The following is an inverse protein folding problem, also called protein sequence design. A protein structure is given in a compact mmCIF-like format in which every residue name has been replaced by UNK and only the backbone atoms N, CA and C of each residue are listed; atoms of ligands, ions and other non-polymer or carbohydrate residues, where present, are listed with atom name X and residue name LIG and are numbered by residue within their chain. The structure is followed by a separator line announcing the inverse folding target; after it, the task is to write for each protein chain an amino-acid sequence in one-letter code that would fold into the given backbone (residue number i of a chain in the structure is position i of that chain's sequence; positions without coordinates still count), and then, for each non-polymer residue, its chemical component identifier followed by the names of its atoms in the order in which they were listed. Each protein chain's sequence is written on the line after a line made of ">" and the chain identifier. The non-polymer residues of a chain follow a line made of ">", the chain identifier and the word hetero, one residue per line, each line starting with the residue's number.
data_IF_343542337248
#
_entry.id   IF_343542337248
#
_cell.length_a   1.000
_cell.length_b   1.000
_cell.length_c   1.000
_cell.angle_alpha   90.00
_cell.angle_beta   90.00
_cell.angle_gamma   90.00
#
_symmetry.space_group_name_H-M   'P 1'
#
loop_
_entity.id
_entity.type
_entity.pdbx_description
1 polymer ?
#
# COMPACT_ATOMS: atom_id res chain seq x y z
N UNK A 1 3.61 -21.06 31.81
CA UNK A 1 3.36 -20.82 30.12
C UNK A 1 3.72 -19.66 29.42
N UNK A 2 5.32 -19.49 28.62
CA UNK A 2 5.77 -18.46 28.35
C UNK A 2 6.52 -19.12 26.78
N UNK A 3 6.34 -18.11 25.96
CA UNK A 3 6.89 -17.74 24.82
C UNK A 3 5.60 -18.38 23.78
N UNK A 4 5.56 -17.43 22.25
CA UNK A 4 6.32 -16.34 21.70
C UNK A 4 5.12 -15.86 20.47
N UNK A 5 4.92 -14.88 21.63
CA UNK A 5 3.92 -13.59 20.52
C UNK A 5 4.95 -13.12 19.65
N UNK A 6 5.65 -13.49 18.69
CA UNK A 6 7.06 -12.49 18.32
C UNK A 6 6.99 -11.88 17.08
N UNK A 7 7.14 -10.58 16.97
CA UNK A 7 6.94 -9.91 16.35
C UNK A 7 6.56 -8.29 16.58
N UNK A 8 5.82 -8.00 17.55
CA UNK A 8 5.26 -6.68 18.02
C UNK A 8 6.16 -5.19 18.97
N UNK A 9 7.33 -6.22 19.22
CA UNK A 9 7.82 -4.99 20.52
C UNK A 9 9.24 -4.31 20.05
N UNK A 10 9.87 -5.04 18.85
CA UNK A 10 11.10 -4.90 18.58
C UNK A 10 11.70 -4.13 16.99
N UNK A 11 10.89 -4.06 16.32
CA UNK A 11 11.01 -2.98 14.97
C UNK A 11 10.63 -1.73 14.75
N UNK A 12 9.22 -1.21 16.30
CA UNK A 12 8.96 -0.50 16.42
C UNK A 12 10.24 0.64 17.23
N UNK A 13 11.51 0.17 17.16
CA UNK A 13 12.46 0.87 17.61
C UNK A 13 13.41 1.59 16.51
N UNK A 14 13.19 1.26 15.41
CA UNK A 14 14.46 1.61 14.56
C UNK A 14 13.82 2.99 13.20
N UNK A 15 12.63 3.42 13.30
CA UNK A 15 12.66 4.67 12.84
C UNK A 15 11.38 5.18 12.52
N UNK A 16 10.22 4.38 12.54
CA UNK A 16 9.08 5.19 11.68
C UNK A 16 7.90 4.84 12.92
N UNK A 17 7.62 6.13 13.98
CA UNK A 17 6.79 6.69 14.34
C UNK A 17 5.84 6.90 14.08
N UNK A 18 4.82 6.46 12.24
CA UNK A 18 4.07 7.42 11.50
C UNK A 18 2.91 7.03 12.84
N UNK A 19 2.10 8.38 12.72
CA UNK A 19 0.70 8.28 13.61
C UNK A 19 -0.09 7.28 13.16
N UNK A 20 -0.86 6.74 13.46
CA UNK A 20 -1.72 5.47 13.06
C UNK A 20 -2.83 6.31 12.94
N UNK A 21 -3.30 7.64 12.95
CA UNK A 21 -4.89 8.55 12.43
C UNK A 21 -4.26 8.85 11.04
N UNK A 22 -2.83 8.86 10.67
CA UNK A 22 -2.22 9.49 9.76
C UNK A 22 -2.49 8.20 8.28
N UNK A 23 -1.96 7.16 9.14
CA UNK A 23 -2.28 5.81 8.24
C UNK A 23 -4.36 5.56 7.90
N UNK A 24 -4.94 6.04 9.00
CA UNK A 24 -6.31 5.99 8.80
C UNK A 24 -7.14 7.24 7.80
N UNK A 25 -6.48 8.30 8.02
CA UNK A 25 -6.91 9.33 7.03
C UNK A 25 -6.60 9.09 6.08
N UNK A 26 -4.95 8.71 5.26
CA UNK A 26 -4.45 7.91 3.91
C UNK A 26 -5.42 7.27 3.60
N UNK A 27 -6.16 6.00 4.35
CA UNK A 27 -7.43 5.15 3.96
C UNK A 27 -8.75 5.88 3.59
N UNK A 28 -8.87 6.79 4.08
CA UNK A 28 -10.53 7.74 4.04
C UNK A 28 -10.16 8.48 3.42
N UNK A 29 -8.99 8.87 2.71
CA UNK A 29 -9.00 9.84 1.43
C UNK A 29 -8.99 8.75 0.07
N UNK A 30 -8.08 8.12 -0.08
CA UNK A 30 -8.12 6.77 -1.04
C UNK A 30 -9.53 6.33 -1.51
N UNK A 31 -10.12 5.84 -0.17
CA UNK A 31 -11.70 5.64 -0.80
C UNK A 31 -12.46 6.75 -1.14
N UNK A 32 -12.01 7.80 -0.88
CA UNK A 32 -12.74 8.44 -1.33
C UNK A 32 -12.94 9.01 -2.73
N UNK A 33 -11.80 8.39 -3.30
CA UNK A 33 -11.60 8.96 -4.64
C UNK A 33 -12.58 7.79 -5.31
N UNK A 34 -13.56 8.72 -6.57
CA UNK A 34 -14.25 7.68 -7.59
C UNK A 34 -13.54 7.03 -8.47
N UNK A 35 -13.87 5.62 -8.08
CA UNK A 35 -13.61 4.41 -8.77
C UNK A 35 -12.70 3.53 -8.24
N UNK A 36 -12.22 3.77 -6.96
CA UNK A 36 -11.61 2.32 -6.17
C UNK A 36 -12.69 1.92 -5.32
N UNK A 37 -12.78 0.59 -5.76
CA UNK A 37 -12.93 -0.38 -4.72
C UNK A 37 -13.16 -0.68 -3.64
N UNK A 38 -11.30 -1.13 -3.43
CA UNK A 38 -11.23 -0.71 -2.11
C UNK A 38 -9.73 0.00 -1.65
N UNK A 39 -9.16 -0.54 -0.64
CA UNK A 39 -7.65 0.13 -0.74
C UNK A 39 -7.24 -0.86 0.18
N UNK A 40 -6.62 -1.96 -0.20
CA UNK A 40 -5.45 -2.99 0.29
C UNK A 40 -4.85 -3.23 1.32
N UNK A 41 -3.98 -2.07 0.71
CA UNK A 41 -2.68 -2.08 1.97
C UNK A 41 -2.53 -0.14 2.08
N UNK A 42 -1.98 -0.02 2.87
CA UNK A 42 -1.20 1.74 2.82
C UNK A 42 0.19 1.43 3.78
N UNK A 43 1.28 1.84 3.02
CA UNK A 43 2.77 2.32 4.10
C UNK A 43 2.88 3.62 3.94
N UNK A 44 3.03 4.21 5.21
CA UNK A 44 3.76 5.46 5.31
C UNK A 44 5.38 5.52 6.10
N UNK A 45 6.02 6.17 5.33
CA UNK A 45 7.56 6.01 5.87
C UNK A 45 7.54 7.72 6.50
N UNK A 46 8.54 7.92 6.76
CA UNK A 46 9.21 9.40 7.43
C UNK A 46 10.38 9.52 6.24
N UNK A 47 10.73 10.26 5.51
CA UNK A 47 12.14 10.85 4.50
C UNK A 47 12.33 12.26 4.90
N UNK A 48 13.08 12.33 5.93
CA UNK A 48 13.45 13.74 6.46
C UNK A 48 12.78 13.92 7.77
N UNK A 49 12.01 15.11 7.21
CA UNK A 49 10.78 16.07 7.72
C UNK A 49 9.87 15.90 6.54
N UNK A 50 9.62 14.78 5.47
CA UNK A 50 8.86 14.62 4.90
C UNK A 50 8.01 13.24 4.83
N UNK A 51 6.79 13.36 4.80
CA UNK A 51 6.11 11.69 4.79
C UNK A 51 6.05 11.15 3.24
N UNK A 52 6.20 10.05 2.80
CA UNK A 52 6.22 9.19 1.48
C UNK A 52 4.88 8.18 2.11
N UNK A 53 4.27 7.85 0.62
CA UNK A 53 3.15 6.93 0.69
C UNK A 53 3.48 6.01 -0.14
N UNK A 54 3.32 4.64 0.10
CA UNK A 54 2.70 3.52 -1.09
C UNK A 54 1.08 2.90 -0.62
N UNK A 55 0.52 2.99 -1.59
CA UNK A 55 -0.54 2.14 -1.46
C UNK A 55 -1.17 1.50 -2.53
N UNK A 56 -2.06 0.36 -2.35
CA UNK A 56 -2.57 -0.63 -3.42
C UNK A 56 -3.80 -0.59 -3.29
N UNK A 57 -4.68 -0.28 -4.45
CA UNK A 57 -6.30 -0.24 -4.53
C UNK A 57 -6.54 -0.80 -5.48
N UNK A 58 -7.79 -1.10 -5.24
CA UNK A 58 -8.37 -1.93 -6.41
C UNK A 58 -9.21 -1.33 -7.17
N UNK A 59 -9.90 -1.27 -8.69
CA UNK A 59 -10.54 -0.97 -9.40
C UNK A 59 -10.72 -1.68 -9.96
N UNK A 60 -12.45 -1.50 -10.56
CA UNK A 60 -13.29 -2.41 -11.78
C UNK A 60 -11.99 -3.15 -12.96
N UNK A 61 -11.83 -4.46 -12.67
CA UNK A 61 -10.84 -5.13 -13.74
C UNK A 61 -11.23 -5.18 -15.12
N UNK A 62 -12.22 -4.56 -15.53
CA UNK A 62 -12.85 -4.57 -16.95
C UNK A 62 -12.31 -3.01 -17.82
N UNK A 63 -11.42 -1.62 -16.47
CA UNK A 63 -11.26 -0.67 -16.97
C UNK A 63 -9.96 -0.71 -18.07
N UNK A 64 -10.06 0.29 -19.04
CA UNK A 64 -8.09 0.07 -19.48
C UNK A 64 -7.45 0.90 -18.60
N UNK A 65 -6.30 0.32 -18.97
CA UNK A 65 -5.04 0.79 -18.24
C UNK A 65 -4.82 2.00 -18.16
N UNK A 66 -5.68 2.61 -19.29
CA UNK A 66 -5.56 4.59 -19.01
C UNK A 66 -6.66 5.01 -18.05
N UNK A 67 -7.80 4.39 -18.36
CA UNK A 67 -8.95 4.94 -17.06
C UNK A 67 -8.37 4.54 -15.11
N UNK A 68 -7.95 3.43 -15.25
CA UNK A 68 -7.18 3.19 -13.97
C UNK A 68 -6.20 4.10 -13.75
N UNK A 69 -5.11 4.57 -14.50
CA UNK A 69 -4.29 5.17 -14.28
C UNK A 69 -5.09 6.59 -13.90
N UNK A 70 -6.10 7.14 -14.68
CA UNK A 70 -7.19 8.57 -14.42
C UNK A 70 -7.22 8.43 -12.64
N UNK A 71 -7.75 6.96 -11.96
CA UNK A 71 -8.39 7.02 -10.90
C UNK A 71 -6.90 7.07 -10.23
N UNK A 72 -5.85 6.68 -10.24
CA UNK A 72 -4.74 6.51 -9.52
C UNK A 72 -4.71 7.99 -9.42
N UNK A 73 -3.99 8.85 -10.65
CA UNK A 73 -3.73 9.96 -10.52
C UNK A 73 -4.57 10.72 -9.42
N UNK A 74 -6.37 10.45 -9.70
CA UNK A 74 -6.76 11.00 -8.96
C UNK A 74 -6.97 11.06 -7.58
N UNK A 75 -6.59 9.95 -7.33
CA UNK A 75 -6.05 9.33 -5.63
C UNK A 75 -4.91 9.77 -5.02
N UNK A 76 -3.91 9.76 -5.95
CA UNK A 76 -2.63 10.53 -5.70
C UNK A 76 -2.63 11.92 -5.43
N UNK A 77 -3.49 12.95 -6.42
CA UNK A 77 -3.62 13.99 -5.89
C UNK A 77 -4.90 14.88 -4.82
N UNK A 78 -5.62 13.57 -4.60
CA UNK A 78 -6.94 14.12 -3.21
C UNK A 78 -5.22 13.79 -2.05
N UNK A 79 -4.75 13.02 -1.81
CA UNK A 79 -3.47 12.72 -1.38
C UNK A 79 -3.00 13.68 -0.86
N UNK A 80 -2.13 14.03 -2.08
CA UNK A 80 -1.22 15.42 -2.06
C UNK A 80 -1.60 16.83 -1.60
N UNK A 81 -2.97 16.84 -1.53
CA UNK A 81 -3.85 18.24 -1.35
C UNK A 81 -4.68 17.57 0.47
N UNK A 82 -4.91 16.70 0.86
CA UNK A 82 -5.01 16.95 2.02
C UNK A 82 -4.50 16.52 3.25
N UNK A 83 -3.22 15.20 2.86
CA UNK A 83 -2.45 15.03 4.02
C UNK A 83 -0.92 16.23 3.95
N UNK A 84 -0.99 17.55 4.40
CA UNK A 84 -0.26 18.71 4.40
C UNK A 84 1.29 17.91 4.22
N UNK A 85 1.72 17.09 5.03
CA UNK A 85 3.26 16.62 5.58
C UNK A 85 3.61 15.07 4.00
N UNK A 86 2.63 14.81 3.13
CA UNK A 86 3.19 14.27 2.58
C UNK A 86 3.72 14.36 0.85
N UNK A 87 4.75 14.28 0.74
CA UNK A 87 5.29 14.31 -0.37
C UNK A 87 5.42 13.64 -1.74
N UNK A 88 5.02 12.77 -1.43
CA UNK A 88 5.12 11.61 -2.89
C UNK A 88 4.21 10.49 -2.40
N UNK A 89 3.46 10.26 -3.41
CA UNK A 89 2.74 8.79 -3.05
C UNK A 89 2.75 7.53 -4.50
N UNK A 90 3.54 6.63 -3.92
CA UNK A 90 3.28 5.57 -5.22
C UNK A 90 1.95 4.73 -4.97
N UNK A 91 0.99 4.48 -5.79
CA UNK A 91 -0.26 3.88 -5.98
C UNK A 91 -0.15 2.66 -7.26
N UNK A 92 -0.09 1.29 -6.67
CA UNK A 92 -0.52 0.38 -7.08
C UNK A 92 -2.09 -0.13 -7.40
N UNK A 93 -2.51 -0.40 -8.77
CA UNK A 93 -3.16 -0.59 -8.90
C UNK A 93 -3.68 -1.95 -9.19
N UNK A 94 -5.11 -2.57 -8.79
CA UNK A 94 -5.08 -3.97 -8.80
C UNK A 94 -6.50 -3.87 -9.43
N UNK A 95 -7.01 -5.62 -10.38
CA UNK A 95 -8.48 -5.60 -10.30
C UNK A 95 -9.28 -6.14 -8.71
N UNK A 96 -10.14 -5.70 -8.37
CA UNK A 96 -11.24 -5.84 -7.82
C UNK A 96 -10.80 -7.81 -7.24
N UNK A 97 -10.74 -8.34 -8.05
CA UNK A 97 -10.78 -9.89 -7.90
C UNK A 97 -9.11 -10.00 -7.39
N UNK A 98 -8.35 -9.81 -7.54
CA UNK A 98 -6.29 -9.83 -7.45
C UNK A 98 -6.21 -8.77 -6.63
N UNK A 99 -6.45 -8.07 -5.89
CA UNK A 99 -6.11 -6.96 -5.14
C UNK A 99 -5.29 -7.64 -3.58
N UNK A 100 -3.98 -6.79 -3.04
CA UNK A 100 -3.42 -7.04 -2.12
C UNK A 100 -2.61 -8.04 -2.31
N UNK A 101 -1.10 -8.22 -0.87
CA UNK A 101 0.03 -8.98 -1.02
C UNK A 101 -0.16 -10.67 -1.23
N UNK A 102 -1.52 -10.71 -1.48
CA UNK A 102 -1.67 -12.78 -1.42
C UNK A 102 -1.55 -12.85 -2.49
N UNK A 103 -2.01 -11.94 -3.55
CA UNK A 103 -1.97 -12.15 -4.76
C UNK A 103 -0.58 -11.44 -5.81
N UNK A 104 0.18 -10.50 -5.44
CA UNK A 104 1.13 -10.55 -5.87
C UNK A 104 2.48 -11.52 -5.54
N UNK A 105 2.03 -12.35 -4.37
CA UNK A 105 3.12 -13.37 -4.20
C UNK A 105 3.29 -14.52 -5.11
N UNK A 106 4.44 -14.46 -5.67
CA UNK A 106 4.49 -15.76 -6.73
C UNK A 106 4.30 -16.85 -5.75
N UNK A 107 4.19 -17.76 -5.80
CA UNK A 107 4.08 -18.85 -5.30
C UNK A 107 5.12 -19.79 -5.44
N UNK A 108 6.07 -20.69 -4.71
CA UNK A 108 6.84 -21.42 -4.77
C UNK A 108 7.53 -21.64 -6.57
N UNK A 109 8.49 -21.18 -6.76
CA UNK A 109 9.14 -21.55 -8.00
C UNK A 109 10.27 -21.87 -7.36
N UNK A 110 10.93 -22.55 -8.59
CA UNK A 110 12.71 -23.38 -8.49
C UNK A 110 13.12 -22.90 -9.75
N UNK A 111 13.93 -21.98 -9.78
CA UNK A 111 15.09 -21.82 -10.84
C UNK A 111 16.85 -21.47 -10.61
N UNK A 112 17.84 -21.85 -11.38
CA UNK A 112 19.15 -21.99 -11.35
C UNK A 112 19.62 -22.55 -9.89
N UNK A 113 19.12 -24.12 -9.91
CA UNK A 113 19.50 -25.05 -8.95
C UNK A 113 19.40 -24.41 -7.39
N UNK A 114 18.42 -23.41 -7.38
CA UNK A 114 18.16 -23.19 -5.90
C UNK A 114 16.41 -23.90 -5.55
N UNK A 115 16.72 -23.50 -4.19
CA UNK A 115 15.75 -24.65 -3.32
C UNK A 115 14.65 -23.53 -3.74
N UNK A 116 13.66 -24.46 -3.58
CA UNK A 116 11.75 -23.23 -4.05
C UNK A 116 11.61 -22.28 -3.45
N UNK A 117 11.64 -21.29 -3.77
CA UNK A 117 11.48 -20.42 -2.79
C UNK A 117 10.19 -18.85 -3.82
N UNK A 118 9.53 -18.30 -2.87
CA UNK A 118 8.50 -17.69 -2.72
C UNK A 118 9.38 -16.20 -2.87
N UNK A 119 8.91 -15.05 -3.58
CA UNK A 119 8.96 -14.04 -2.89
C UNK A 119 7.79 -13.07 -3.50
#
# INVERSE_FOLDING_TARGET
>A
RVLWQSGKPVFARLLDAVDPDAVEEMRRILKGAPGVVDVTEVRLRWIGHRLHAEANLSVDGTLSVQRSHEIATDARHRLMHQLGYLSNATIHVDPASASGERYHRAEGHAHDDLPAHSH
#
